data_IF_747602765697
#
_entry.id   IF_747602765697
#
_cell.length_a   1.000
_cell.length_b   1.000
_cell.length_c   1.000
_cell.angle_alpha   90.00
_cell.angle_beta   90.00
_cell.angle_gamma   90.00
#
_symmetry.space_group_name_H-M   'P 1'
#
loop_
_entity.id
_entity.type
_entity.pdbx_description
1 polymer ?
#
# COMPACT_ATOMS: atom_id res chain seq x y z
N UNK A 1 -18.78 -1.11 -5.54
CA UNK A 1 -18.26 -0.61 -4.14
C UNK A 1 -18.16 -1.64 -3.18
N UNK A 2 -18.22 -2.83 -3.29
CA UNK A 2 -18.64 -3.61 -1.69
C UNK A 2 -17.48 -3.81 -1.06
N UNK A 3 -16.10 -3.71 -1.21
CA UNK A 3 -14.87 -3.51 -0.15
C UNK A 3 -13.85 -2.50 -0.89
N UNK A 4 -13.65 -2.07 -1.51
CA UNK A 4 -12.04 -1.13 -2.41
C UNK A 4 -12.19 -0.15 -0.94
N UNK A 5 -12.76 0.99 -0.80
CA UNK A 5 -12.83 2.14 0.25
C UNK A 5 -12.28 1.30 1.79
N UNK A 6 -12.61 -0.32 2.10
CA UNK A 6 -12.07 -1.21 3.05
C UNK A 6 -10.43 -1.25 2.89
N UNK A 7 -10.23 -1.86 1.64
CA UNK A 7 -8.95 -2.13 1.39
C UNK A 7 -7.86 -1.44 0.83
N UNK A 8 -8.66 -0.09 0.29
CA UNK A 8 -7.84 1.59 -0.02
C UNK A 8 -7.01 1.58 1.75
N UNK A 9 -8.29 1.86 2.85
CA UNK A 9 -7.58 2.02 4.04
C UNK A 9 -6.60 0.61 4.47
N UNK A 10 -6.71 -0.08 4.61
CA UNK A 10 -5.87 -1.42 4.99
C UNK A 10 -4.17 -1.21 4.21
N UNK A 11 -4.24 -0.71 2.82
CA UNK A 11 -2.99 -0.21 2.04
C UNK A 11 -2.14 0.79 2.59
N UNK A 12 -3.51 1.54 3.14
CA UNK A 12 -3.03 3.17 3.61
C UNK A 12 -2.48 2.69 5.03
N UNK A 13 -3.08 1.96 5.89
CA UNK A 13 -2.78 1.21 6.90
C UNK A 13 -1.24 0.65 7.15
N UNK A 14 -0.96 -0.20 6.07
CA UNK A 14 0.25 -1.11 6.08
C UNK A 14 1.10 -0.34 5.66
N UNK A 15 0.88 1.27 4.81
CA UNK A 15 2.00 2.00 4.46
C UNK A 15 2.63 2.60 5.96
N UNK A 16 1.54 3.09 6.70
CA UNK A 16 1.59 3.86 7.95
C UNK A 16 2.16 3.17 9.33
N UNK A 17 1.53 1.77 9.12
CA UNK A 17 2.01 0.62 10.52
C UNK A 17 3.23 -0.52 10.07
N UNK A 18 2.76 -0.31 9.35
CA UNK A 18 4.56 -1.51 8.45
C UNK A 18 4.16 -3.13 8.43
N UNK A 19 2.81 -3.26 9.53
CA UNK A 19 2.44 -4.48 9.54
C UNK A 19 1.01 -4.86 10.23
N UNK A 20 0.61 -5.21 8.47
CA UNK A 20 -0.70 -6.16 8.57
C UNK A 20 -0.98 -7.62 9.10
N UNK A 21 -2.04 -7.81 9.92
CA UNK A 21 -1.82 -9.19 10.15
C UNK A 21 -2.55 -10.12 8.79
N UNK A 22 -1.99 -11.30 9.08
CA UNK A 22 -1.95 -12.07 7.62
C UNK A 22 -3.27 -12.62 7.02
N UNK A 23 -4.20 -12.32 7.68
CA UNK A 23 -5.90 -12.69 7.07
C UNK A 23 -6.42 -11.55 6.42
N UNK A 24 -5.93 -10.07 7.08
CA UNK A 24 -5.78 -8.72 6.05
C UNK A 24 -5.19 -8.70 5.07
N UNK A 25 -4.01 -9.19 4.92
CA UNK A 25 -3.37 -9.20 3.51
C UNK A 25 -3.85 -10.48 2.43
N UNK A 26 -3.95 -11.68 2.92
CA UNK A 26 -5.00 -12.08 1.95
C UNK A 26 -6.43 -12.16 1.40
N UNK A 27 -6.80 -11.29 2.38
CA UNK A 27 -7.84 -10.47 1.68
C UNK A 27 -7.72 -9.21 0.45
N UNK A 28 -6.52 -8.20 0.97
CA UNK A 28 -5.90 -7.59 0.33
C UNK A 28 -5.55 -7.92 -1.05
N UNK A 29 -4.89 -8.91 -0.62
CA UNK A 29 -4.23 -9.63 -1.95
C UNK A 29 -5.08 -10.05 -3.24
N UNK A 30 -6.10 -11.10 -2.47
CA UNK A 30 -7.48 -11.74 -3.16
C UNK A 30 -8.23 -10.57 -4.14
N UNK A 31 -8.47 -9.35 -3.22
CA UNK A 31 -9.32 -8.16 -4.15
C UNK A 31 -8.34 -7.54 -5.04
N UNK A 32 -7.52 -7.58 -5.25
CA UNK A 32 -6.27 -6.63 -5.64
C UNK A 32 -6.25 -7.80 -7.04
N UNK A 33 -6.36 -8.77 -7.12
CA UNK A 33 -6.77 -9.93 -8.39
C UNK A 33 -7.62 -9.56 -8.97
N UNK A 34 -9.32 -9.07 -8.06
CA UNK A 34 -9.95 -8.50 -8.63
C UNK A 34 -10.14 -7.53 -9.62
N UNK A 35 -9.92 -6.22 -8.66
CA UNK A 35 -9.80 -4.82 -8.98
C UNK A 35 -8.79 -4.47 -9.25
N UNK A 36 -8.79 -3.89 -10.45
CA UNK A 36 -7.94 -3.17 -10.91
C UNK A 36 -7.86 -1.90 -10.65
N UNK A 37 -8.75 -0.74 -9.93
CA UNK A 37 -8.81 0.29 -8.89
C UNK A 37 -7.86 0.56 -8.04
N UNK A 38 -8.17 -0.42 -7.36
CA UNK A 38 -7.17 -1.15 -5.74
C UNK A 38 -5.64 -1.43 -6.32
N UNK A 39 -5.40 -1.78 -7.38
CA UNK A 39 -4.04 -2.64 -8.07
C UNK A 39 -3.50 -0.90 -8.58
N UNK A 40 -3.41 -0.20 -8.88
CA UNK A 40 -3.39 0.86 -9.52
C UNK A 40 -3.09 2.02 -8.56
N UNK A 41 -3.99 2.28 -7.47
CA UNK A 41 -3.95 2.80 -5.96
C UNK A 41 -2.55 1.98 -5.56
N UNK A 42 -2.61 0.92 -5.51
CA UNK A 42 -1.14 0.01 -4.43
C UNK A 42 -0.17 0.45 -5.55
N UNK A 43 0.19 0.76 -6.59
CA UNK A 43 1.44 1.33 -7.08
C UNK A 43 1.76 2.77 -6.82
N UNK A 44 0.46 3.70 -6.66
CA UNK A 44 0.65 4.98 -6.68
C UNK A 44 1.15 5.15 -5.31
N UNK A 45 0.49 4.73 -4.36
CA UNK A 45 1.36 4.51 -2.93
C UNK A 45 2.82 3.92 -2.96
N UNK A 46 2.98 2.88 -3.48
CA UNK A 46 4.42 2.36 -3.11
C UNK A 46 5.20 3.06 -4.36
N UNK A 47 4.83 3.55 -5.16
CA UNK A 47 5.93 4.76 -6.11
C UNK A 47 6.08 6.00 -5.02
N UNK A 48 5.28 6.45 -4.33
CA UNK A 48 5.33 7.56 -3.31
C UNK A 48 6.20 7.41 -2.24
N UNK A 49 5.82 5.82 -1.93
CA UNK A 49 6.97 5.49 -0.48
C UNK A 49 8.44 5.63 -1.09
N UNK A 50 8.56 4.48 -2.02
CA UNK A 50 9.65 4.81 -2.67
C UNK A 50 10.31 6.02 -3.31
N UNK A 51 9.83 6.98 -3.82
CA UNK A 51 10.29 8.00 -4.22
C UNK A 51 10.70 8.96 -2.42
N UNK A 52 9.67 8.97 -1.52
CA UNK A 52 10.24 9.41 -0.51
C UNK A 52 11.10 8.48 0.62
N UNK A 53 11.57 7.33 0.08
CA UNK A 53 12.52 6.70 1.09
C UNK A 53 14.11 7.12 0.00
N UNK A 54 13.80 7.29 -1.27
CA UNK A 54 15.26 7.96 -1.75
C UNK A 54 15.74 9.24 -1.30
N UNK A 55 14.59 10.03 -1.09
CA UNK A 55 14.75 11.09 -0.95
C UNK A 55 15.15 11.32 0.67
N UNK A 56 14.82 10.57 1.44
CA UNK A 56 15.09 10.67 2.59
C UNK A 56 16.41 9.63 3.28
N UNK A 57 16.56 8.39 2.22
CA UNK A 57 18.53 8.09 2.37
C UNK A 57 19.18 8.57 1.54
N UNK A 58 18.84 9.37 0.52
CA UNK A 58 19.90 10.27 0.14
C UNK A 58 20.39 11.20 1.18
N UNK A 59 19.34 11.86 2.67
CA UNK A 59 19.68 12.15 2.94
C UNK A 59 20.72 12.33 4.29
N UNK A 60 21.30 10.69 3.93
CA UNK A 60 21.94 10.14 5.47
C UNK A 60 23.40 10.50 4.72
N UNK A 61 24.23 10.65 3.62
CA UNK A 61 25.16 10.87 3.49
C UNK A 61 25.71 12.41 3.32
N UNK A 62 25.20 13.60 3.98
CA UNK A 62 25.63 14.77 4.21
C UNK A 62 26.17 14.86 5.64
#
# INVERSE_FOLDING_TARGET
MRNCKQITRLLSRQHDEGILPLKQQLRVHIHLSMCRDCREYRKQIDTIERGLRQMFDGKKAE
#
